data_IF_464845764171
#
_entry.id   IF_464845764171
#
_cell.length_a   1.000
_cell.length_b   1.000
_cell.length_c   1.000
_cell.angle_alpha   90.00
_cell.angle_beta   90.00
_cell.angle_gamma   90.00
#
_symmetry.space_group_name_H-M   'P 1'
#
loop_
_entity.id
_entity.type
_entity.pdbx_description
1 polymer ?
#
# COMPACT_ATOMS: atom_id res chain seq x y z
N UNK A 1 -11.59 -6.45 -18.92
CA UNK A 1 -11.06 -7.05 -17.39
C UNK A 1 -11.21 -5.52 -16.54
N UNK A 2 -11.66 -5.51 -14.86
CA UNK A 2 -11.58 -4.53 -14.14
C UNK A 2 -11.05 -4.73 -13.65
N UNK A 3 -9.77 -3.00 -13.36
CA UNK A 3 -8.48 -3.45 -12.86
C UNK A 3 -8.56 -2.40 -11.61
N UNK A 4 -8.61 -2.99 -10.26
CA UNK A 4 -8.06 -2.40 -9.18
C UNK A 4 -6.66 -1.67 -9.00
N UNK A 5 -6.83 -0.32 -9.29
CA UNK A 5 -5.60 0.95 -9.20
C UNK A 5 -5.65 1.45 -7.69
N UNK A 6 -4.40 1.20 -7.11
CA UNK A 6 -3.90 1.91 -5.76
C UNK A 6 -2.39 2.40 -5.40
N UNK A 7 -2.67 3.48 -4.91
CA UNK A 7 -0.99 3.97 -4.59
C UNK A 7 -0.54 3.83 -3.43
N UNK A 8 0.90 3.59 -3.10
CA UNK A 8 1.43 3.62 -1.67
C UNK A 8 2.41 4.97 -1.84
N UNK A 9 1.70 5.95 -0.51
CA UNK A 9 2.91 7.41 -0.33
C UNK A 9 4.10 6.46 0.45
N UNK A 10 5.08 7.31 0.40
CA UNK A 10 6.26 6.83 0.94
C UNK A 10 7.02 7.64 1.48
N UNK A 11 6.77 8.61 1.66
CA UNK A 11 7.91 10.29 2.12
C UNK A 11 8.45 9.52 3.16
N UNK A 12 7.53 9.13 4.35
CA UNK A 12 8.27 8.77 5.44
C UNK A 12 9.63 8.04 5.79
N UNK A 13 9.74 6.87 4.89
CA UNK A 13 9.96 5.94 4.68
C UNK A 13 11.43 6.23 3.81
N UNK A 14 11.06 7.52 2.74
CA UNK A 14 12.39 7.85 2.46
C UNK A 14 13.02 9.09 3.23
N UNK A 15 12.46 10.18 3.36
CA UNK A 15 12.78 10.70 4.87
C UNK A 15 13.23 9.61 5.73
N UNK A 16 13.20 8.79 6.49
CA UNK A 16 14.13 7.82 7.32
C UNK A 16 15.16 7.70 6.46
N UNK A 17 15.04 6.99 5.35
CA UNK A 17 16.31 6.80 4.44
C UNK A 17 17.71 8.03 4.35
N UNK A 18 17.28 8.92 4.85
CA UNK A 18 17.94 9.75 4.51
C UNK A 18 17.93 10.85 5.57
N UNK A 19 17.89 9.78 6.98
CA UNK A 19 18.14 10.15 8.70
C UNK A 19 17.22 11.94 8.96
N UNK A 20 16.20 11.98 8.37
CA UNK A 20 15.33 13.30 8.65
C UNK A 20 14.05 12.44 9.35
N UNK A 21 13.71 12.76 10.33
CA UNK A 21 12.91 11.46 11.08
C UNK A 21 11.46 12.52 12.17
N UNK A 22 11.40 14.15 11.53
CA UNK A 22 10.34 15.15 12.21
C UNK A 22 10.28 16.10 10.71
N UNK A 23 9.42 16.40 10.76
CA UNK A 23 8.81 18.05 9.54
C UNK A 23 9.66 18.81 10.00
N UNK A 24 9.86 18.95 11.39
CA UNK A 24 11.36 20.15 11.37
C UNK A 24 12.36 20.04 10.60
N UNK A 25 12.57 18.87 10.08
CA UNK A 25 14.24 18.56 9.26
C UNK A 25 13.68 18.98 7.80
N UNK A 26 12.69 18.28 7.74
CA UNK A 26 12.02 18.33 6.00
C UNK A 26 11.54 19.99 5.59
N UNK A 27 11.21 20.71 6.22
CA UNK A 27 10.70 22.16 6.34
C UNK A 27 11.77 23.28 5.96
N UNK A 28 12.86 23.76 6.62
CA UNK A 28 14.09 24.15 5.79
C UNK A 28 14.46 23.88 4.15
N UNK A 29 14.35 22.64 3.79
CA UNK A 29 14.91 21.94 2.93
C UNK A 29 13.58 22.67 1.84
N UNK A 30 12.48 22.35 1.88
CA UNK A 30 11.25 22.73 0.63
C UNK A 30 11.49 24.09 0.44
N UNK A 31 11.94 25.29 1.91
CA UNK A 31 12.08 26.61 2.02
C UNK A 31 12.95 27.28 0.77
N UNK A 32 14.16 26.33 1.14
CA UNK A 32 15.49 26.84 0.11
C UNK A 32 14.93 26.73 -1.39
N UNK A 33 14.24 25.91 -1.25
CA UNK A 33 13.69 26.08 -2.67
C UNK A 33 12.43 26.51 -3.58
N UNK A 34 12.10 27.20 -2.18
CA UNK A 34 10.81 27.73 -2.91
C UNK A 34 9.56 27.60 -2.34
N UNK A 35 9.37 26.43 -1.61
CA UNK A 35 8.30 25.77 -1.49
C UNK A 35 7.95 26.06 0.34
N UNK A 36 6.74 27.46 0.22
CA UNK A 36 6.42 27.72 1.40
C UNK A 36 5.41 26.86 1.87
N UNK A 37 4.81 25.94 2.30
CA UNK A 37 3.90 24.81 3.22
C UNK A 37 3.73 25.51 4.76
N UNK A 38 2.43 25.30 4.78
CA UNK A 38 2.65 25.09 7.09
C UNK A 38 3.26 24.32 7.40
N UNK A 39 3.42 23.97 8.64
CA UNK A 39 3.69 23.34 9.54
C UNK A 39 2.80 22.13 9.34
N UNK A 40 1.50 22.58 10.15
CA UNK A 40 0.04 21.55 9.22
C UNK A 40 -0.09 20.93 8.06
N UNK A 41 0.55 21.14 7.15
CA UNK A 41 0.54 20.83 5.74
C UNK A 41 1.76 19.81 5.52
N UNK A 42 3.23 20.30 5.96
CA UNK A 42 4.06 19.41 6.07
C UNK A 42 4.01 17.72 6.70
N UNK A 43 3.30 18.49 8.04
CA UNK A 43 2.81 16.78 8.65
C UNK A 43 1.57 16.11 8.24
N UNK A 44 1.06 16.45 7.46
CA UNK A 44 -0.23 15.77 7.13
C UNK A 44 0.38 14.97 5.64
N UNK A 45 1.81 15.51 4.60
CA UNK A 45 2.36 15.08 3.81
C UNK A 45 3.21 13.48 4.28
N UNK A 46 3.52 14.29 5.82
CA UNK A 46 4.43 13.17 6.41
C UNK A 46 3.93 12.29 6.76
N UNK A 47 2.45 11.73 7.77
CA UNK A 47 1.52 11.07 8.30
C UNK A 47 0.49 10.06 7.30
N UNK A 48 0.29 11.26 6.61
CA UNK A 48 -0.87 10.85 5.75
C UNK A 48 -0.98 10.57 4.41
N UNK A 49 -1.67 9.95 3.59
CA UNK A 49 -1.84 9.97 2.09
C UNK A 49 -2.64 10.88 1.69
N UNK A 50 -1.27 11.50 0.92
CA UNK A 50 -2.14 13.03 -0.04
C UNK A 50 -3.24 12.27 -1.29
N UNK A 51 -4.14 12.70 -1.18
CA UNK A 51 -5.25 13.18 -2.34
C UNK A 51 -4.65 14.10 -3.24
N UNK A 52 -4.44 15.09 -3.01
CA UNK A 52 -3.87 16.25 -3.86
C UNK A 52 -2.37 16.60 -3.55
N UNK A 53 -1.61 16.79 -4.38
CA UNK A 53 -0.09 17.73 -4.19
C UNK A 53 -0.10 17.95 -5.72
N UNK A 54 0.52 19.15 -5.44
CA UNK A 54 1.03 20.05 -6.52
C UNK A 54 3.03 19.54 -7.22
N UNK A 55 2.58 19.59 -8.61
CA UNK A 55 3.67 18.93 -8.78
C UNK A 55 5.36 19.92 -8.70
N UNK A 56 5.27 20.81 -8.08
CA UNK A 56 6.51 21.41 -7.64
C UNK A 56 6.77 21.17 -7.05
N UNK A 57 5.63 20.71 -5.65
CA UNK A 57 6.50 20.19 -4.27
C UNK A 57 6.49 18.69 -4.72
N UNK A 58 6.41 17.95 -5.37
CA UNK A 58 6.17 16.37 -5.46
C UNK A 58 7.91 17.00 -6.19
N UNK A 59 8.40 17.68 -6.90
CA UNK A 59 9.59 17.26 -7.61
C UNK A 59 10.85 17.72 -6.89
N UNK A 60 10.38 18.84 -5.89
CA UNK A 60 11.00 19.30 -4.96
C UNK A 60 11.33 18.14 -3.52
N UNK A 61 10.31 17.48 -3.55
CA UNK A 61 10.31 16.06 -2.72
C UNK A 61 11.88 15.18 -3.10
N UNK A 62 11.03 14.88 -4.47
CA UNK A 62 12.20 13.94 -5.35
C UNK A 62 13.43 14.57 -5.26
N UNK A 63 13.61 16.16 -5.60
CA UNK A 63 15.38 16.49 -5.30
C UNK A 63 15.77 16.39 -3.68
N UNK A 64 15.26 17.01 -2.91
CA UNK A 64 15.45 16.99 -1.19
C UNK A 64 15.77 15.53 -1.07
N UNK A 65 15.09 14.42 -1.63
CA UNK A 65 15.15 12.81 -1.44
C UNK A 65 16.16 12.42 -2.11
N UNK A 66 16.76 12.66 -3.49
CA UNK A 66 17.03 12.88 -4.43
C UNK A 66 16.76 11.17 -4.71
N UNK A 67 15.51 11.19 -5.63
CA UNK A 67 14.63 10.13 -5.76
C UNK A 67 13.53 10.07 -6.67
N UNK A 68 13.01 9.05 -7.72
CA UNK A 68 12.08 9.79 -8.40
C UNK A 68 10.69 9.36 -8.02
N UNK A 69 9.69 10.01 -8.76
CA UNK A 69 8.18 9.94 -9.02
C UNK A 69 7.48 8.72 -8.14
N UNK A 70 8.39 7.79 -8.65
CA UNK A 70 7.77 6.19 -8.70
C UNK A 70 8.52 5.93 -7.43
N UNK A 71 9.51 6.27 -6.57
CA UNK A 71 10.06 5.79 -5.30
C UNK A 71 9.61 5.91 -4.23
N UNK A 72 8.90 7.31 -4.55
CA UNK A 72 7.98 8.46 -3.73
C UNK A 72 6.70 8.34 -3.90
N UNK A 73 5.79 7.44 -5.24
CA UNK A 73 4.37 7.23 -5.22
C UNK A 73 4.36 5.84 -5.77
N UNK A 74 4.46 4.84 -5.00
CA UNK A 74 4.33 3.56 -5.51
C UNK A 74 2.97 3.15 -6.02
N UNK A 75 2.73 3.22 -7.36
CA UNK A 75 1.27 2.91 -8.25
C UNK A 75 1.65 0.95 -8.01
N UNK A 76 -0.09 0.81 -7.86
CA UNK A 76 -0.05 -0.69 -8.28
C UNK A 76 -1.51 -0.97 -9.52
N UNK A 77 -1.55 -1.71 -10.32
CA UNK A 77 -3.04 -2.25 -11.01
C UNK A 77 -3.08 -3.42 -11.36
N UNK A 78 -4.00 -4.06 -10.00
CA UNK A 78 -4.02 -5.37 -10.15
C UNK A 78 -5.44 -5.85 -11.11
N UNK A 79 -5.68 -7.00 -11.62
CA UNK A 79 -6.54 -7.20 -12.51
C UNK A 79 -7.68 -7.84 -11.59
N UNK A 80 -8.80 -7.28 -11.37
CA UNK A 80 -9.94 -8.22 -10.42
C UNK A 80 -9.94 -9.70 -11.24
N UNK A 81 -10.26 -10.64 -10.46
CA UNK A 81 -10.27 -11.71 -11.00
C UNK A 81 -12.16 -11.79 -11.27
N UNK A 82 -12.34 -12.13 -12.63
CA UNK A 82 -13.39 -12.37 -13.13
C UNK A 82 -14.52 -13.04 -12.04
N UNK A 83 -15.64 -12.13 -12.06
CA UNK A 83 -16.54 -13.16 -11.13
C UNK A 83 -16.80 -14.01 -11.40
N UNK A 84 -16.80 -15.64 -11.07
CA UNK A 84 -17.36 -16.99 -11.52
C UNK A 84 -18.54 -16.59 -11.35
N UNK A 85 -18.81 -17.25 -12.49
CA UNK A 85 -20.32 -17.16 -12.57
C UNK A 85 -20.77 -18.44 -11.11
N UNK A 86 -21.95 -18.41 -10.22
CA UNK A 86 -22.20 -19.17 -9.43
C UNK A 86 -22.97 -20.25 -10.17
N UNK A 87 -22.11 -21.18 -10.51
CA UNK A 87 -22.84 -22.32 -11.73
C UNK A 87 -21.90 -23.13 -12.03
N UNK A 88 -21.01 -23.19 -11.35
CA UNK A 88 -19.66 -24.06 -11.51
C UNK A 88 -19.26 -25.01 -10.10
N UNK A 89 -20.29 -26.06 -10.05
CA UNK A 89 -20.12 -27.11 -8.78
C UNK A 89 -19.06 -27.70 -9.18
N UNK A 90 -17.94 -27.53 -8.82
CA UNK A 90 -16.41 -28.51 -8.73
C UNK A 90 -17.07 -29.60 -8.29
N UNK A 91 -16.72 -31.21 -8.88
CA UNK A 91 -17.37 -32.04 -8.31
C UNK A 91 -16.88 -32.36 -6.86
N UNK A 92 -17.62 -32.49 -6.02
CA UNK A 92 -17.57 -32.65 -4.43
C UNK A 92 -17.32 -34.28 -4.44
N UNK A 93 -15.83 -34.90 -4.74
CA UNK A 93 -15.04 -36.34 -4.06
C UNK A 93 -15.90 -36.88 -2.83
N UNK A 94 -17.28 -36.98 -2.77
CA UNK A 94 -17.77 -37.51 -1.68
C UNK A 94 -16.75 -38.93 -1.47
N UNK A 95 -16.12 -39.64 -2.25
CA UNK A 95 -15.74 -41.02 -2.24
C UNK A 95 -13.79 -40.35 -1.21
N UNK A 96 -13.64 -39.45 -1.22
CA UNK A 96 -12.64 -39.49 -0.56
C UNK A 96 -12.85 -39.35 1.04
N UNK A 97 -13.63 -38.98 1.84
CA UNK A 97 -14.56 -39.40 3.16
C UNK A 97 -15.36 -40.48 3.05
N UNK A 98 -14.43 -41.56 2.98
CA UNK A 98 -14.60 -42.86 3.91
C UNK A 98 -14.61 -43.15 5.02
N UNK A 99 -15.54 -43.17 6.01
CA UNK A 99 -15.85 -43.25 7.16
C UNK A 99 -15.20 -44.68 7.99
N UNK A 100 -14.50 -44.63 8.22
CA UNK A 100 -13.73 -45.20 9.80
C UNK A 100 -14.83 -46.07 10.60
N UNK A 101 -14.58 -47.49 10.13
CA UNK A 101 -15.48 -47.87 10.68
C UNK A 101 -15.24 -48.02 12.15
N UNK A 102 -16.15 -47.74 13.17
CA UNK A 102 -15.85 -47.92 14.58
C UNK A 102 -16.56 -49.51 14.45
N UNK A 103 -15.59 -50.40 15.38
CA UNK A 103 -16.06 -51.22 15.66
C UNK A 103 -16.45 -51.32 17.13
N UNK A 104 -17.53 -50.98 17.46
CA UNK A 104 -18.12 -51.43 18.83
C UNK A 104 -17.07 -52.86 19.72
N UNK A 105 -16.66 -52.78 20.57
CA UNK A 105 -16.44 -54.31 21.51
C UNK A 105 -17.25 -53.86 22.81
N UNK A 106 -17.98 -55.22 22.67
CA UNK A 106 -18.64 -55.58 23.73
C UNK A 106 -17.83 -56.26 24.94
N UNK A 107 -18.29 -55.28 26.22
CA UNK A 107 -17.58 -55.57 27.12
C UNK A 107 -18.47 -55.73 28.45
N UNK A 108 -18.85 -56.78 28.92
CA UNK A 108 -19.23 -57.39 30.25
C UNK A 108 -20.71 -56.44 30.89
#
# INVERSE_FOLDING_TARGET
MPRQISYRWRLRELMAARGMFTVAELMPHLTERGITLSSSQVHRLVSGTPERLSLPVLATLCDILDCTPADLIATSAQNLPARRAAGEEAPINLAARRPTRVRLTPEG
#
